data_IF_588260147841
#
_entry.id   IF_588260147841
#
_cell.length_a   1.000
_cell.length_b   1.000
_cell.length_c   1.000
_cell.angle_alpha   90.00
_cell.angle_beta   90.00
_cell.angle_gamma   90.00
#
_symmetry.space_group_name_H-M   'P 1'
#
loop_
_entity.id
_entity.type
_entity.pdbx_description
1 polymer ?
#
# COMPACT_ATOMS: atom_id res chain seq x y z
N UNK A 1 7.60 -26.28 -4.61
CA UNK A 1 7.82 -25.91 -3.24
C UNK A 1 6.77 -25.21 -2.75
N UNK A 2 6.32 -25.58 -1.59
CA UNK A 2 4.96 -24.88 -0.66
C UNK A 2 5.16 -24.31 -0.10
N UNK A 3 4.95 -22.48 -0.67
CA UNK A 3 5.50 -21.80 0.29
C UNK A 3 4.04 -21.56 1.20
N UNK A 4 4.60 -21.63 2.52
CA UNK A 4 3.83 -21.47 3.79
C UNK A 4 3.12 -20.42 4.02
N UNK A 5 1.96 -20.04 3.83
CA UNK A 5 1.12 -18.65 3.49
C UNK A 5 1.07 -18.64 5.15
N UNK A 6 2.06 -18.44 5.94
CA UNK A 6 1.74 -17.48 7.08
C UNK A 6 0.31 -16.45 7.39
N UNK A 7 -0.36 -17.49 7.88
CA UNK A 7 -1.79 -16.31 8.23
C UNK A 7 -1.75 -14.70 8.55
N UNK A 8 -1.84 -14.12 7.75
CA UNK A 8 -1.77 -12.81 7.93
C UNK A 8 -2.36 -11.87 9.49
N UNK A 9 -1.79 -12.10 10.13
CA UNK A 9 -1.78 -11.08 11.56
C UNK A 9 -2.07 -9.94 11.04
N UNK A 10 -3.78 -9.70 10.98
CA UNK A 10 -4.25 -8.36 10.31
C UNK A 10 -3.20 -7.06 11.13
N UNK A 11 -2.30 -7.09 11.27
CA UNK A 11 -1.39 -5.70 11.78
C UNK A 11 -0.60 -4.97 10.98
N UNK A 12 -1.11 -4.82 9.98
CA UNK A 12 -0.01 -3.97 9.19
C UNK A 12 -0.21 -2.57 9.24
N UNK A 13 1.21 -2.31 9.83
CA UNK A 13 1.39 -0.44 10.59
C UNK A 13 1.75 -0.65 8.63
N UNK A 14 1.07 0.26 8.33
CA UNK A 14 1.40 1.34 7.05
C UNK A 14 2.17 2.52 7.57
N UNK A 15 3.08 3.21 6.92
CA UNK A 15 3.35 4.42 7.00
C UNK A 15 3.49 5.30 5.10
N UNK A 16 3.56 6.93 5.24
CA UNK A 16 4.04 7.48 4.05
C UNK A 16 5.22 6.98 3.48
N UNK A 17 5.21 6.84 2.34
CA UNK A 17 6.89 6.06 1.68
C UNK A 17 6.48 4.62 1.43
N UNK A 18 5.89 4.25 2.30
CA UNK A 18 5.84 2.04 2.56
C UNK A 18 5.36 1.73 0.96
N UNK A 19 5.62 0.86 0.64
CA UNK A 19 5.25 0.30 -0.75
C UNK A 19 4.61 -1.02 -0.48
N UNK A 20 3.27 -1.36 -0.84
CA UNK A 20 2.50 -2.22 -1.08
C UNK A 20 2.60 -3.06 -1.64
N UNK A 21 2.77 -4.60 -1.62
CA UNK A 21 2.88 -6.01 -2.82
C UNK A 21 1.45 -6.23 -2.44
N UNK A 22 0.57 -6.48 -3.57
CA UNK A 22 -0.81 -6.94 -3.19
C UNK A 22 -1.09 -7.94 -4.36
N UNK A 23 -2.13 -8.77 -3.77
CA UNK A 23 -2.40 -10.09 -5.00
C UNK A 23 -4.02 -9.64 -5.36
N UNK A 24 -4.38 -9.11 -6.18
CA UNK A 24 -5.63 -8.89 -6.89
C UNK A 24 -6.47 -10.10 -7.24
N UNK A 25 -7.88 -10.56 -6.22
CA UNK A 25 -8.31 -11.97 -6.58
C UNK A 25 -8.56 -12.21 -8.16
N UNK A 26 -8.07 -11.73 -8.90
CA UNK A 26 -7.89 -12.40 -10.48
C UNK A 26 -6.63 -12.58 -10.83
N UNK A 27 -5.43 -13.02 -9.96
CA UNK A 27 -3.99 -13.69 -9.57
C UNK A 27 -2.92 -12.71 -10.25
N UNK A 28 -3.57 -11.53 -10.77
CA UNK A 28 -2.14 -10.42 -10.42
C UNK A 28 -1.64 -9.70 -10.06
N UNK A 29 -0.37 -9.67 -9.72
CA UNK A 29 0.39 -8.78 -8.96
C UNK A 29 0.56 -7.41 -8.62
N UNK A 30 0.00 -6.66 -8.12
CA UNK A 30 0.29 -5.07 -8.00
C UNK A 30 0.79 -4.16 -6.73
N UNK A 31 1.75 -3.54 -7.32
CA UNK A 31 2.42 -2.60 -6.63
C UNK A 31 1.56 -1.27 -6.35
N UNK A 32 1.54 -0.96 -4.73
CA UNK A 32 1.06 0.44 -4.06
C UNK A 32 2.17 1.20 -3.38
N UNK A 33 2.56 2.60 -4.20
CA UNK A 33 2.86 3.11 -2.80
C UNK A 33 1.83 4.21 -2.04
N UNK A 34 2.26 4.31 -1.10
CA UNK A 34 1.27 5.23 0.37
C UNK A 34 1.90 6.79 -0.48
N UNK A 35 1.41 7.63 -0.44
CA UNK A 35 2.17 9.16 -0.73
C UNK A 35 1.17 9.67 0.32
N UNK A 36 2.70 10.43 1.45
CA UNK A 36 1.53 11.61 1.67
C UNK A 36 2.30 12.92 1.25
N UNK A 37 0.56 13.55 1.05
CA UNK A 37 0.88 15.03 0.29
C UNK A 37 0.53 15.65 1.58
N UNK A 38 1.73 16.66 0.97
CA UNK A 38 2.27 17.92 1.57
C UNK A 38 0.97 18.73 1.82
N UNK A 39 0.25 18.43 2.89
CA UNK A 39 -0.99 19.99 3.30
C UNK A 39 -0.68 20.14 4.79
N UNK A 40 -0.10 21.42 4.89
CA UNK A 40 0.43 21.65 6.47
C UNK A 40 -1.05 21.74 7.44
N UNK A 41 -2.31 21.95 6.86
CA UNK A 41 -3.46 21.50 7.67
C UNK A 41 -3.88 20.28 8.00
N UNK A 42 -4.07 20.07 6.78
CA UNK A 42 -4.46 18.19 7.49
C UNK A 42 -3.55 17.41 6.73
N UNK A 43 -2.95 16.43 7.09
CA UNK A 43 -1.85 15.21 6.28
C UNK A 43 -3.23 14.33 5.43
N UNK A 44 -3.15 14.15 4.10
CA UNK A 44 -3.34 13.85 3.22
C UNK A 44 -2.98 12.44 2.91
N UNK A 45 -3.33 11.29 2.71
CA UNK A 45 -2.57 9.83 2.00
C UNK A 45 -2.92 9.79 0.90
N UNK A 46 -2.32 9.46 -0.07
CA UNK A 46 -2.77 8.75 -1.21
C UNK A 46 -2.16 7.74 -1.79
N UNK A 47 -2.90 6.75 -2.23
CA UNK A 47 -2.25 5.30 -2.87
C UNK A 47 -2.55 5.16 -4.39
N UNK A 48 -1.20 5.44 -4.67
CA UNK A 48 -0.54 5.14 -6.01
C UNK A 48 -0.33 4.35 -6.78
N UNK A 49 -1.05 3.70 -7.61
CA UNK A 49 -0.64 1.85 -8.29
C UNK A 49 0.72 2.60 -9.16
N UNK A 50 1.93 1.94 -8.70
CA UNK A 50 3.32 1.80 -9.03
C UNK A 50 3.07 1.73 -10.50
N UNK A 51 2.92 0.82 -10.85
CA UNK A 51 2.70 -0.06 -12.40
C UNK A 51 1.95 1.33 -13.96
N UNK A 52 0.36 1.73 -13.04
CA UNK A 52 0.40 2.39 -13.70
C UNK A 52 0.45 4.15 -13.63
N UNK A 53 1.25 4.17 -12.34
CA UNK A 53 1.48 5.93 -12.14
C UNK A 53 -0.27 6.46 -12.05
N UNK A 54 -1.00 5.88 -11.69
CA UNK A 54 -2.67 6.33 -11.42
C UNK A 54 -2.86 6.54 -9.68
N UNK A 55 -3.12 7.45 -9.13
CA UNK A 55 -3.67 7.62 -8.29
C UNK A 55 -4.97 6.96 -7.77
N UNK A 56 -5.38 5.73 -7.17
CA UNK A 56 -6.13 4.85 -7.13
C UNK A 56 -7.28 5.49 -5.77
N UNK A 57 -6.48 6.46 -5.04
CA UNK A 57 -7.63 6.73 -3.81
C UNK A 57 -6.82 7.75 -2.94
N UNK A 58 -7.60 9.04 -2.60
CA UNK A 58 -6.88 10.17 -1.60
C UNK A 58 -7.68 9.60 -0.02
N UNK A 59 -7.14 9.78 1.06
CA UNK A 59 -7.72 10.24 2.46
C UNK A 59 -7.26 10.81 3.05
N UNK A 60 -8.06 11.02 3.76
CA UNK A 60 -8.40 12.53 4.49
C UNK A 60 -8.35 12.18 5.65
N UNK A 61 -8.52 11.43 6.13
CA UNK A 61 -8.74 10.97 7.71
C UNK A 61 -7.34 10.23 8.70
N UNK A 62 -5.79 10.73 7.79
CA UNK A 62 -4.81 10.69 8.66
C UNK A 62 -4.49 9.16 8.80
N UNK A 63 -5.54 8.14 8.87
CA UNK A 63 -5.58 7.12 9.36
C UNK A 63 -5.07 6.16 8.00
N UNK A 64 -4.02 4.83 8.17
CA UNK A 64 -3.40 4.36 7.51
C UNK A 64 -3.98 2.83 7.23
N UNK A 65 -5.07 2.80 8.40
CA UNK A 65 -5.63 1.60 8.36
C UNK A 65 -6.56 1.62 7.34
N UNK A 66 -7.04 3.06 6.95
CA UNK A 66 -8.50 3.46 5.39
C UNK A 66 -7.53 2.69 4.61
N UNK A 67 -6.36 2.46 4.45
CA UNK A 67 -5.22 2.25 3.30
C UNK A 67 -5.32 0.91 2.53
N UNK A 68 -5.26 0.31 4.42
CA UNK A 68 -5.76 -1.47 4.18
C UNK A 68 -7.01 -1.75 3.78
N UNK A 69 -7.90 -0.88 4.53
CA UNK A 69 -9.51 -1.25 4.17
C UNK A 69 -9.89 -0.83 2.72
N UNK A 70 -8.88 -0.22 2.17
CA UNK A 70 -9.09 0.16 1.04
C UNK A 70 -8.97 -1.24 -0.40
N UNK A 71 -7.38 -1.47 -0.25
CA UNK A 71 -6.79 -2.33 -1.11
C UNK A 71 -8.02 -3.33 -0.28
N UNK A 72 -8.02 -3.91 0.28
CA UNK A 72 -8.51 -5.17 0.70
C UNK A 72 -10.22 -5.37 0.52
N UNK A 73 -10.70 -4.11 0.53
CA UNK A 73 -12.34 -4.47 0.69
C UNK A 73 -12.38 -3.75 -1.37
N UNK A 74 -11.95 -2.63 -1.10
CA UNK A 74 -12.05 -2.06 -2.59
C UNK A 74 -11.83 -2.43 -3.69
N UNK A 75 -10.57 -2.52 -3.70
CA UNK A 75 -9.39 -3.02 -4.74
C UNK A 75 -9.60 -4.63 -4.55
N UNK A 76 -10.47 -5.48 -3.87
CA UNK A 76 -10.22 -6.79 -3.81
C UNK A 76 -8.79 -7.60 -4.36
N UNK A 77 -8.08 -7.01 -3.20
CA UNK A 77 -6.54 -7.71 -3.07
C UNK A 77 -6.40 -7.83 -1.73
N UNK A 78 -5.75 -8.85 -2.11
CA UNK A 78 -4.63 -9.72 -0.72
C UNK A 78 -3.28 -8.79 -0.40
N UNK A 79 -3.33 -8.59 0.44
CA UNK A 79 -1.98 -7.80 1.01
C UNK A 79 -0.75 -8.81 1.14
N UNK A 80 0.39 -8.90 0.29
CA UNK A 80 1.53 -10.25 0.20
C UNK A 80 2.31 -9.42 1.61
N UNK A 81 2.76 -8.23 1.19
CA UNK A 81 4.13 -7.76 1.74
C UNK A 81 3.92 -6.35 2.13
N UNK A 82 4.07 -6.05 2.94
CA UNK A 82 4.59 -4.25 2.71
C UNK A 82 5.97 -3.94 3.20
N UNK A 83 6.51 -2.90 2.43
CA UNK A 83 7.89 -3.00 2.32
C UNK A 83 8.39 -1.54 2.87
N UNK A 84 9.06 -1.41 3.59
CA UNK A 84 8.89 -0.04 4.72
C UNK A 84 9.89 0.74 3.80
N UNK A 85 8.99 2.54 3.86
CA UNK A 85 10.15 3.18 3.29
C UNK A 85 11.53 3.18 3.33
N UNK A 86 11.82 3.29 4.92
CA UNK A 86 13.54 3.08 5.14
C UNK A 86 14.02 1.94 4.33
N UNK A 87 13.97 0.76 3.68
CA UNK A 87 14.17 -0.36 2.75
C UNK A 87 14.30 -0.38 1.58
N UNK A 88 13.13 0.91 0.98
CA UNK A 88 13.12 1.23 -0.35
C UNK A 88 14.72 2.10 -0.65
N UNK A 89 15.49 1.11 -1.46
CA UNK A 89 16.46 2.15 -2.25
C UNK A 89 15.59 2.51 -3.62
N UNK A 90 15.49 3.74 -3.79
CA UNK A 90 15.25 4.16 -4.56
C UNK A 90 16.27 4.43 -5.14
N UNK A 91 16.71 4.22 -6.41
CA UNK A 91 18.26 4.00 -7.38
C UNK A 91 18.44 4.88 -8.13
N UNK A 92 18.43 6.15 -7.37
CA UNK A 92 19.15 7.48 -7.91
C UNK A 92 20.20 7.22 -7.70
N UNK A 93 20.92 7.17 -9.03
CA UNK A 93 21.99 7.10 -9.70
C UNK A 93 22.61 8.79 -9.57
#
# INVERSE_FOLDING_TARGET
MKVAICEAKSNYTIEAGDLIIAKHIKGHILNYLVIKERDELMPKYRLLNVDSSFIMATFSSGRTSDVVTYVTKSLKCEILSVIPASKLQLGLK
#
